data_IF_407008395429
#
_entry.id   IF_407008395429
#
_cell.length_a   1.000
_cell.length_b   1.000
_cell.length_c   1.000
_cell.angle_alpha   90.00
_cell.angle_beta   90.00
_cell.angle_gamma   90.00
#
_symmetry.space_group_name_H-M   'P 1'
#
loop_
_entity.id
_entity.type
_entity.pdbx_description
1 polymer ?
#
# COMPACT_ATOMS: atom_id res chain seq x y z
N UNK A 1 40.24 13.34 22.86
CA UNK A 1 40.04 12.47 21.49
C UNK A 1 38.60 12.36 21.87
N UNK A 2 37.33 12.72 21.02
CA UNK A 2 36.02 12.53 20.51
C UNK A 2 35.79 11.69 19.56
N UNK A 3 35.24 10.85 18.99
CA UNK A 3 33.65 10.88 19.49
C UNK A 3 33.24 9.67 19.06
N UNK A 4 32.04 8.64 19.78
CA UNK A 4 31.70 8.20 18.80
C UNK A 4 30.46 7.83 19.52
N UNK A 5 29.23 8.50 19.08
CA UNK A 5 28.08 7.68 19.03
C UNK A 5 27.14 8.73 18.43
N UNK A 6 26.00 8.44 18.17
CA UNK A 6 25.08 8.72 17.55
C UNK A 6 24.87 8.13 15.55
N UNK A 7 24.45 6.51 15.69
CA UNK A 7 23.44 6.54 14.24
C UNK A 7 22.35 5.68 13.85
N UNK A 8 21.79 6.08 15.27
CA UNK A 8 20.25 5.00 15.33
C UNK A 8 19.81 6.14 15.87
N UNK A 9 19.18 7.14 15.05
CA UNK A 9 17.94 8.51 15.39
C UNK A 9 17.57 8.78 13.71
N UNK A 10 17.93 8.35 13.10
CA UNK A 10 17.43 9.09 11.47
C UNK A 10 16.89 8.64 11.32
N UNK A 11 16.73 7.05 11.29
CA UNK A 11 15.69 6.24 10.80
C UNK A 11 14.13 6.25 11.04
N UNK A 12 13.87 6.61 12.50
CA UNK A 12 13.05 6.69 13.33
C UNK A 12 12.12 8.11 12.68
N UNK A 13 13.13 9.25 12.88
CA UNK A 13 12.63 10.73 12.67
C UNK A 13 12.36 10.72 11.13
N UNK A 14 13.09 10.08 10.11
CA UNK A 14 12.29 10.23 8.63
C UNK A 14 10.71 9.18 8.46
N UNK A 15 10.59 8.11 8.94
CA UNK A 15 9.55 7.77 9.37
C UNK A 15 8.29 8.35 9.98
N UNK A 16 8.44 9.20 11.04
CA UNK A 16 7.51 9.98 12.09
C UNK A 16 6.86 11.12 11.02
N UNK A 17 8.12 11.94 10.51
CA UNK A 17 8.03 13.03 9.66
C UNK A 17 7.08 12.60 8.18
N UNK A 18 7.31 11.50 7.69
CA UNK A 18 6.39 10.61 6.67
C UNK A 18 4.65 10.22 7.15
N UNK A 19 4.49 9.97 8.17
CA UNK A 19 3.66 10.02 9.05
C UNK A 19 2.89 11.55 9.80
N UNK A 20 3.08 11.86 9.54
CA UNK A 20 2.72 13.75 10.16
C UNK A 20 2.12 14.50 8.56
N UNK A 21 3.01 14.10 7.81
CA UNK A 21 2.72 14.64 6.60
C UNK A 21 1.61 13.70 5.87
N UNK A 22 1.34 12.57 6.04
CA UNK A 22 0.46 11.69 5.37
C UNK A 22 -0.86 12.10 6.80
N UNK A 23 -0.87 12.25 8.12
CA UNK A 23 -1.51 12.61 8.55
C UNK A 23 -2.27 14.29 8.55
N UNK A 24 -1.63 15.20 8.02
CA UNK A 24 -1.74 16.34 7.98
C UNK A 24 -2.59 16.40 6.67
N UNK A 25 -2.57 15.58 5.38
CA UNK A 25 -2.80 15.62 4.30
C UNK A 25 -3.53 14.91 4.19
N UNK A 26 -4.39 14.13 5.18
CA UNK A 26 -5.84 13.84 5.10
C UNK A 26 -6.90 14.29 6.11
N UNK A 27 -6.19 15.47 7.13
CA UNK A 27 -7.01 16.17 7.88
C UNK A 27 -8.62 16.56 6.92
N UNK A 28 -9.31 16.54 8.25
CA UNK A 28 -10.66 17.02 7.41
C UNK A 28 -11.24 15.83 5.90
N UNK A 29 -10.48 15.23 5.58
CA UNK A 29 -10.80 14.31 4.35
C UNK A 29 -12.15 13.19 4.90
N UNK A 30 -13.47 12.97 4.62
CA UNK A 30 -14.08 11.66 4.98
C UNK A 30 -14.66 10.83 3.79
N UNK A 31 -14.73 9.46 4.07
CA UNK A 31 -14.97 8.73 3.15
C UNK A 31 -14.40 8.54 1.81
N UNK A 32 -14.72 8.63 0.57
CA UNK A 32 -13.85 8.06 -0.57
C UNK A 32 -12.74 8.90 -0.71
N UNK A 33 -12.70 10.42 -0.70
CA UNK A 33 -11.80 11.79 -0.33
C UNK A 33 -10.66 11.11 0.62
N UNK A 34 -10.77 10.57 1.74
CA UNK A 34 -10.01 10.21 2.68
C UNK A 34 -8.95 8.96 2.07
N UNK A 35 -9.75 8.31 1.12
CA UNK A 35 -8.97 6.58 1.03
C UNK A 35 -7.87 7.15 -0.63
N UNK A 36 -8.65 8.24 -1.17
CA UNK A 36 -7.75 9.05 -2.53
C UNK A 36 -6.17 9.66 -1.45
N UNK A 37 -6.54 10.64 -0.97
CA UNK A 37 -5.43 11.28 0.00
C UNK A 37 -4.27 10.47 0.85
N UNK A 38 -4.94 8.94 1.29
CA UNK A 38 -4.06 8.13 1.90
C UNK A 38 -3.32 7.35 0.80
N UNK A 39 -3.83 6.79 -0.29
CA UNK A 39 -3.44 6.01 -1.21
C UNK A 39 -1.99 7.26 -1.60
N UNK A 40 -2.28 8.19 -2.47
CA UNK A 40 -1.25 9.43 -2.61
C UNK A 40 0.21 9.42 -2.15
N UNK A 41 -0.29 10.09 -0.81
CA UNK A 41 0.53 10.59 -0.12
C UNK A 41 1.58 9.06 0.72
N UNK A 42 1.01 8.46 0.76
CA UNK A 42 1.85 7.03 0.78
C UNK A 42 2.21 6.34 -0.28
N UNK A 43 1.86 6.98 -1.49
CA UNK A 43 2.87 6.60 -2.59
C UNK A 43 4.47 7.08 -2.86
N UNK A 44 3.66 8.83 -2.60
CA UNK A 44 4.28 9.92 -2.21
C UNK A 44 5.97 10.10 -0.91
N UNK A 45 5.51 9.25 -0.19
CA UNK A 45 6.40 8.92 0.72
C UNK A 45 6.83 8.24 0.85
N UNK A 46 6.62 6.76 0.17
CA UNK A 46 7.23 5.50 0.14
C UNK A 46 8.34 5.39 -1.30
N UNK A 47 8.03 6.16 -1.96
CA UNK A 47 8.61 6.65 -3.63
C UNK A 47 8.36 5.47 -4.46
N UNK A 48 6.71 4.91 -4.03
CA UNK A 48 6.40 3.55 -4.66
C UNK A 48 5.22 4.12 -5.93
N UNK A 49 5.43 3.46 -6.90
CA UNK A 49 4.96 3.85 -8.26
C UNK A 49 2.81 3.65 -8.46
N UNK A 50 2.68 2.54 -7.35
CA UNK A 50 1.00 2.22 -7.49
C UNK A 50 1.09 1.87 -5.75
N UNK A 51 -0.29 3.08 -5.31
CA UNK A 51 -0.31 2.55 -3.88
C UNK A 51 -1.95 2.48 -3.75
N UNK A 52 -2.70 1.17 -3.07
CA UNK A 52 -4.59 1.18 -3.02
C UNK A 52 -4.48 0.97 -1.95
N UNK A 53 -5.83 1.65 -1.23
CA UNK A 53 -6.71 1.29 0.01
C UNK A 53 -7.63 0.04 -0.70
N UNK A 54 -8.00 -1.39 -0.33
CA UNK A 54 -9.03 -1.78 -0.51
C UNK A 54 -9.92 -2.53 0.57
N UNK A 55 -10.93 -2.62 0.74
CA UNK A 55 -11.55 -3.64 1.80
C UNK A 55 -12.11 -4.94 0.64
N UNK A 56 -12.96 -5.98 1.57
CA UNK A 56 -13.40 -6.93 1.27
C UNK A 56 -15.08 -6.60 1.27
N UNK A 57 -15.39 -7.57 0.56
CA UNK A 57 -16.84 -7.26 -0.18
C UNK A 57 -17.85 -7.60 0.68
N UNK A 58 -17.42 -8.35 1.33
CA UNK A 58 -18.55 -9.28 2.13
C UNK A 58 -17.58 -10.24 3.47
N UNK A 59 -18.03 -10.68 4.80
CA UNK A 59 -17.43 -11.57 4.96
C UNK A 59 -17.12 -12.79 5.07
N UNK A 60 -17.23 -13.16 3.61
CA UNK A 60 -16.47 -14.67 3.17
C UNK A 60 -15.04 -14.13 2.56
N UNK A 61 -14.78 -13.05 2.49
CA UNK A 61 -13.13 -12.51 2.22
C UNK A 61 -13.08 -12.82 0.75
N UNK A 62 -13.63 -13.76 -0.11
CA UNK A 62 -13.40 -14.07 -1.12
C UNK A 62 -12.95 -12.95 -2.61
N UNK A 63 -13.46 -11.81 -2.14
CA UNK A 63 -13.42 -10.34 -3.25
C UNK A 63 -12.86 -9.08 -2.70
N UNK A 64 -12.44 -8.58 -2.97
CA UNK A 64 -11.95 -7.02 -2.82
C UNK A 64 -12.38 -6.22 -3.67
N UNK A 65 -12.56 -5.03 -3.35
CA UNK A 65 -13.15 -3.90 -4.09
C UNK A 65 -11.69 -2.34 -3.38
N UNK A 66 -10.83 -1.32 -4.71
CA UNK A 66 -10.61 -1.17 -4.27
C UNK A 66 -11.31 0.21 -4.05
N UNK A 67 -10.68 1.04 -2.96
CA UNK A 67 -11.14 2.78 -2.21
C UNK A 67 -10.61 3.40 -2.55
N UNK A 68 -9.20 3.41 -3.29
CA UNK A 68 -9.35 4.03 -3.95
C UNK A 68 -7.62 3.47 -4.74
N UNK A 69 -6.85 3.93 -5.52
CA UNK A 69 -6.03 3.32 -6.01
C UNK A 69 -5.37 4.37 -7.28
N UNK A 70 -4.12 4.93 -6.26
CA UNK A 70 -3.21 5.89 -7.25
C UNK A 70 -2.28 5.36 -7.83
N UNK A 71 -2.43 5.03 -9.45
CA UNK A 71 -1.48 4.68 -10.27
C UNK A 71 -0.10 5.32 -10.88
N UNK A 72 0.67 6.72 -10.28
CA UNK A 72 1.37 7.36 -10.14
C UNK A 72 1.27 8.68 -10.74
N UNK A 73 0.42 8.86 -11.79
CA UNK A 73 -0.02 10.28 -12.16
C UNK A 73 -1.18 10.45 -11.92
N UNK A 74 -1.93 9.82 -11.32
CA UNK A 74 -3.07 10.34 -11.25
C UNK A 74 -4.51 8.70 -10.71
N UNK A 75 -6.01 9.03 -10.06
CA UNK A 75 -6.35 7.65 -9.52
C UNK A 75 -7.12 6.93 -10.52
N UNK A 76 -6.90 5.57 -10.69
CA UNK A 76 -7.21 4.79 -11.21
C UNK A 76 -8.97 4.37 -11.23
N UNK A 77 -10.00 3.87 -11.66
CA UNK A 77 -11.48 3.52 -10.94
C UNK A 77 -11.15 2.27 -10.35
N UNK A 78 -12.48 2.64 -9.48
CA UNK A 78 -12.77 1.74 -8.50
C UNK A 78 -12.73 0.51 -8.90
N UNK A 79 -12.17 -0.83 -9.37
CA UNK A 79 -12.45 -2.28 -9.29
C UNK A 79 -12.50 -2.98 -8.55
N UNK A 80 -13.43 -4.03 -8.73
CA UNK A 80 -13.27 -5.26 -7.54
C UNK A 80 -12.92 -6.46 -8.68
N UNK A 81 -12.28 -7.35 -7.52
CA UNK A 81 -11.36 -8.36 -7.99
C UNK A 81 -11.57 -9.61 -6.98
N UNK A 82 -11.34 -11.32 -7.59
CA UNK A 82 -11.13 -12.10 -7.00
C UNK A 82 -9.96 -12.13 -5.41
N UNK A 83 -10.22 -12.12 -4.69
CA UNK A 83 -8.62 -12.22 -3.70
C UNK A 83 -7.75 -13.78 -3.87
N UNK A 84 -8.24 -14.61 -4.40
CA UNK A 84 -7.72 -15.33 -4.27
C UNK A 84 -6.55 -15.72 -5.10
N UNK A 85 -5.22 -16.05 -4.93
CA UNK A 85 -4.31 -16.08 -5.81
C UNK A 85 -3.69 -14.74 -6.32
N UNK A 86 -3.86 -14.04 -5.36
CA UNK A 86 -3.58 -12.33 -5.14
C UNK A 86 -2.40 -12.36 -3.69
N UNK A 87 -1.54 -11.36 -4.23
CA UNK A 87 -0.57 -11.04 -2.99
C UNK A 87 -1.59 -10.43 -1.79
N UNK A 88 -2.94 -9.77 -1.61
CA UNK A 88 -3.76 -8.95 -0.70
C UNK A 88 -4.05 -10.16 -0.20
N UNK A 89 -4.29 -11.73 -0.64
CA UNK A 89 -4.64 -12.92 0.09
C UNK A 89 -4.05 -13.27 1.72
N UNK A 90 -2.48 -13.38 1.07
CA UNK A 90 -1.78 -13.24 2.31
C UNK A 90 -1.88 -12.17 3.65
N UNK A 91 -2.50 -10.90 2.85
CA UNK A 91 -1.99 -10.01 4.22
C UNK A 91 -3.61 -9.89 4.38
N UNK A 92 -4.63 -10.30 4.08
CA UNK A 92 -6.17 -9.99 5.05
C UNK A 92 -5.93 -11.19 5.70
N UNK A 93 -4.80 -12.36 5.68
CA UNK A 93 -5.20 -13.44 6.88
C UNK A 93 -4.57 -12.64 8.21
N UNK A 94 -4.28 -11.74 8.39
CA UNK A 94 -3.57 -10.74 9.64
C UNK A 94 -2.25 -10.05 9.58
N UNK A 95 -1.67 -10.28 8.76
CA UNK A 95 -0.55 -9.92 8.45
C UNK A 95 0.29 -9.55 7.41
N UNK A 96 1.55 -8.86 8.11
CA UNK A 96 1.78 -7.87 7.00
C UNK A 96 3.20 -8.28 6.18
N UNK A 97 2.91 -8.26 4.84
CA UNK A 97 3.75 -9.00 3.72
C UNK A 97 4.49 -8.02 2.78
N UNK A 98 5.47 -8.34 2.72
CA UNK A 98 6.62 -7.57 1.95
C UNK A 98 7.77 -8.84 0.77
N UNK A 99 7.29 -8.30 -0.67
CA UNK A 99 7.99 -9.00 -1.23
C UNK A 99 8.68 -8.20 -2.22
N UNK A 100 10.24 -8.08 -2.38
CA UNK A 100 10.93 -7.06 -2.91
C UNK A 100 11.29 -7.14 -4.08
N UNK A 101 11.13 -8.02 -4.88
CA UNK A 101 11.11 -8.56 -6.60
C UNK A 101 10.71 -9.74 -6.65
N UNK A 102 10.30 -9.88 -8.05
CA UNK A 102 10.11 -11.65 -8.32
C UNK A 102 8.31 -11.41 -8.25
N UNK A 103 7.37 -10.47 -7.79
CA UNK A 103 6.06 -10.59 -7.51
C UNK A 103 5.42 -11.71 -8.45
N UNK A 104 5.38 -11.53 -10.10
CA UNK A 104 5.04 -11.92 -11.19
C UNK A 104 5.05 -13.45 -10.77
N UNK A 105 6.45 -13.92 -10.36
CA UNK A 105 6.50 -15.18 -10.18
C UNK A 105 6.13 -15.64 -9.43
N UNK A 106 5.77 -14.94 -8.09
CA UNK A 106 4.94 -16.23 -6.97
C UNK A 106 3.50 -15.80 -7.51
N UNK A 107 2.82 -14.58 -8.02
CA UNK A 107 1.42 -14.71 -8.18
C UNK A 107 1.30 -14.43 -9.32
N UNK A 108 1.26 -16.05 -10.28
CA UNK A 108 1.46 -16.04 -11.56
C UNK A 108 -0.36 -15.84 -12.49
N UNK A 109 -1.35 -16.22 -11.71
CA UNK A 109 -2.78 -16.20 -11.62
C UNK A 109 -2.95 -14.71 -11.78
N UNK A 110 -2.41 -13.85 -10.79
CA UNK A 110 -2.96 -12.28 -11.14
C UNK A 110 -2.23 -11.83 -12.26
N UNK A 111 -3.32 -11.50 -13.03
CA UNK A 111 -2.73 -10.75 -14.39
C UNK A 111 -2.62 -9.28 -14.39
N UNK A 112 -3.39 -8.64 -13.31
CA UNK A 112 -2.48 -7.18 -13.03
C UNK A 112 -1.62 -7.03 -13.05
N UNK A 113 -0.71 -7.49 -12.32
CA UNK A 113 0.55 -7.64 -11.77
C UNK A 113 1.24 -7.74 -13.11
N UNK A 114 1.21 -7.88 -13.92
CA UNK A 114 1.99 -8.61 -15.14
C UNK A 114 1.20 -7.54 -16.19
N UNK A 115 0.12 -6.47 -16.62
CA UNK A 115 -0.39 -5.39 -16.97
C UNK A 115 -0.02 -4.40 -16.65
N UNK A 116 0.46 -4.07 -15.36
CA UNK A 116 0.90 -3.12 -14.50
C UNK A 116 2.30 -3.02 -14.17
N UNK A 117 3.23 -4.14 -15.12
CA UNK A 117 4.53 -4.37 -14.48
C UNK A 117 4.95 -4.09 -13.25
N UNK A 118 4.38 -4.54 -12.17
CA UNK A 118 4.13 -4.80 -10.73
C UNK A 118 5.65 -5.81 -10.36
N UNK A 119 6.61 -5.37 -10.03
CA UNK A 119 7.75 -6.27 -9.78
C UNK A 119 8.13 -6.30 -8.47
N UNK A 120 7.64 -5.56 -7.31
CA UNK A 120 7.41 -5.97 -5.65
C UNK A 120 6.30 -5.41 -5.28
N UNK A 121 6.17 -5.62 -3.59
CA UNK A 121 4.73 -5.24 -3.45
C UNK A 121 4.91 -5.51 -1.49
N UNK A 122 4.24 -4.12 -1.41
CA UNK A 122 4.32 -4.42 0.33
C UNK A 122 3.09 -4.22 0.86
N UNK A 123 2.39 -5.09 1.81
CA UNK A 123 1.13 -4.73 2.01
C UNK A 123 0.49 -5.23 4.14
N UNK A 124 -0.35 -4.03 4.53
CA UNK A 124 -0.38 -3.92 5.67
C UNK A 124 -2.04 -4.35 5.99
N UNK A 125 -2.49 -5.19 6.94
CA UNK A 125 -3.64 -5.44 7.22
C UNK A 125 -4.29 -4.34 7.96
N UNK A 126 -5.82 -3.74 7.61
CA UNK A 126 -6.26 -2.61 8.82
C UNK A 126 -7.58 -3.19 9.29
N UNK A 127 -7.19 -3.28 10.82
CA UNK A 127 -8.24 -4.03 11.09
C UNK A 127 -9.20 -3.12 12.23
#
# INVERSE_FOLDING_TARGET
MSTVQESQSDGLATGEQALHHITEGIAGATGEQFFRSLAQHLANALQVRYAFVAECTDDSHARVRTLAFWHGNGFAQSIEYPLIGTPCEKVIEGNVYSYPEGLQLLFPVDKDLVTLGVESYAGVPLL
#
